data_IF_204208606489
#
_entry.id   IF_204208606489
#
_cell.length_a   1.000
_cell.length_b   1.000
_cell.length_c   1.000
_cell.angle_alpha   90.00
_cell.angle_beta   90.00
_cell.angle_gamma   90.00
#
_symmetry.space_group_name_H-M   'P 1'
#
loop_
_entity.id
_entity.type
_entity.pdbx_description
1 polymer ?
#
# COMPACT_ATOMS: atom_id res chain seq x y z
N UNK A 1 26.31 21.12 6.94
CA UNK A 1 26.29 20.23 7.98
C UNK A 1 25.75 19.21 8.05
N UNK A 2 24.51 18.90 6.76
CA UNK A 2 23.65 17.95 6.50
C UNK A 2 24.69 16.63 5.79
N UNK A 3 25.87 17.08 4.55
CA UNK A 3 26.68 17.06 4.63
C UNK A 3 27.55 15.71 5.07
N UNK A 4 27.68 15.96 6.26
CA UNK A 4 28.68 15.79 7.21
C UNK A 4 27.70 14.55 8.16
N UNK A 5 26.35 14.50 8.50
CA UNK A 5 25.36 13.67 8.64
C UNK A 5 25.43 12.81 8.37
N UNK A 6 25.40 12.87 6.71
CA UNK A 6 25.07 11.86 5.96
C UNK A 6 26.53 11.40 5.98
N UNK A 7 27.47 11.50 5.98
CA UNK A 7 28.71 10.75 6.07
C UNK A 7 28.68 10.19 7.51
N UNK A 8 28.20 10.31 8.40
CA UNK A 8 28.77 9.73 9.54
C UNK A 8 27.93 9.61 10.73
N UNK A 9 26.36 10.02 10.26
CA UNK A 9 25.29 9.65 10.99
C UNK A 9 25.14 11.00 11.77
N UNK A 10 24.06 10.88 13.06
CA UNK A 10 23.80 11.74 13.74
C UNK A 10 24.64 11.91 15.13
N UNK A 11 24.86 10.69 15.20
CA UNK A 11 25.77 10.02 16.56
C UNK A 11 27.56 10.82 16.20
N UNK A 12 27.48 10.28 15.16
CA UNK A 12 28.53 10.13 14.69
C UNK A 12 29.18 11.86 13.75
N UNK A 13 28.58 12.42 14.06
CA UNK A 13 28.87 14.04 13.59
C UNK A 13 29.24 14.69 14.90
N UNK A 14 30.52 15.56 14.92
CA UNK A 14 31.20 16.59 15.96
C UNK A 14 31.39 17.98 15.19
N UNK A 15 31.07 18.65 16.15
CA UNK A 15 30.88 20.19 15.72
C UNK A 15 32.56 20.65 15.20
N UNK A 16 33.14 20.05 15.15
CA UNK A 16 34.85 20.17 14.63
C UNK A 16 34.69 19.69 13.46
N UNK A 17 34.00 18.58 13.30
CA UNK A 17 34.03 17.73 11.49
C UNK A 17 32.93 19.22 11.12
N UNK A 18 31.73 19.88 11.18
CA UNK A 18 30.97 20.38 10.53
C UNK A 18 31.87 21.94 10.08
N UNK A 19 32.96 22.41 11.65
CA UNK A 19 33.68 23.46 11.20
C UNK A 19 34.67 23.45 10.28
N UNK A 20 35.28 22.32 9.81
CA UNK A 20 36.19 22.06 9.50
C UNK A 20 35.54 21.98 7.55
N UNK A 21 34.51 21.16 7.65
CA UNK A 21 34.03 21.26 6.23
C UNK A 21 33.57 22.66 6.09
N UNK A 22 32.89 23.56 6.52
CA UNK A 22 32.54 24.74 6.51
C UNK A 22 33.55 26.01 6.19
N UNK A 23 35.02 25.72 6.78
CA UNK A 23 36.15 26.47 7.15
C UNK A 23 36.13 27.72 7.88
N UNK A 24 35.33 27.16 8.78
CA UNK A 24 34.83 28.35 10.08
C UNK A 24 35.56 27.47 11.74
N UNK A 25 35.52 28.86 12.48
CA UNK A 25 36.14 27.90 14.08
C UNK A 25 34.73 27.66 14.75
N UNK A 26 35.38 26.42 15.62
CA UNK A 26 34.44 25.93 16.52
C UNK A 26 33.64 26.73 17.40
N UNK A 27 34.47 27.94 17.68
CA UNK A 27 33.85 29.12 18.67
C UNK A 27 32.95 30.01 17.82
N UNK A 28 32.63 30.23 16.72
CA UNK A 28 31.81 30.88 15.41
C UNK A 28 30.49 29.75 15.87
N UNK A 29 30.69 28.81 15.19
CA UNK A 29 29.28 27.61 15.15
C UNK A 29 28.61 27.67 17.16
N UNK A 30 29.23 27.60 17.76
CA UNK A 30 29.19 27.57 19.58
C UNK A 30 28.00 28.81 19.81
N UNK A 31 28.51 30.14 18.95
CA UNK A 31 28.23 31.51 19.20
C UNK A 31 26.75 31.88 19.04
N UNK A 32 26.54 30.54 17.70
CA UNK A 32 25.23 30.26 16.91
C UNK A 32 24.19 29.20 17.82
N UNK A 33 25.03 28.14 18.07
CA UNK A 33 24.35 27.19 18.16
C UNK A 33 24.84 26.78 19.91
N UNK A 34 23.87 26.27 20.96
CA UNK A 34 24.19 26.36 22.10
C UNK A 34 24.93 24.79 22.63
N UNK A 35 24.68 23.82 21.55
CA UNK A 35 24.94 22.60 21.57
C UNK A 35 25.12 21.46 20.22
N UNK A 36 25.15 20.95 19.71
CA UNK A 36 25.53 19.81 18.87
C UNK A 36 24.51 19.23 18.65
N UNK A 37 23.36 19.08 19.09
CA UNK A 37 22.02 18.66 18.99
C UNK A 37 20.97 19.87 18.57
N UNK A 38 21.27 20.80 18.87
CA UNK A 38 20.51 22.15 17.79
C UNK A 38 21.52 22.41 16.68
N UNK A 39 22.22 22.28 16.93
CA UNK A 39 23.41 22.12 15.31
C UNK A 39 22.63 21.09 14.42
N UNK A 40 22.78 20.28 15.01
CA UNK A 40 22.21 18.71 13.93
C UNK A 40 20.85 19.12 13.46
N UNK A 41 19.51 19.25 14.68
CA UNK A 41 18.66 19.54 14.34
C UNK A 41 17.80 20.79 13.31
N UNK A 42 18.96 22.10 13.42
CA UNK A 42 18.67 22.84 12.59
C UNK A 42 19.05 23.01 11.39
N UNK A 43 20.00 21.95 11.15
CA UNK A 43 20.45 21.44 9.53
C UNK A 43 19.84 20.48 9.19
N UNK A 44 18.96 19.89 9.58
CA UNK A 44 17.71 18.76 9.16
C UNK A 44 16.51 19.51 9.06
N UNK A 45 16.41 20.17 9.81
CA UNK A 45 15.11 21.29 9.48
C UNK A 45 15.24 21.95 8.58
N UNK A 46 16.19 22.46 8.57
CA UNK A 46 16.45 23.28 6.84
C UNK A 46 16.73 22.44 5.72
N UNK A 47 17.30 21.23 5.70
CA UNK A 47 17.49 20.23 4.58
C UNK A 47 15.88 19.73 4.23
N UNK A 48 15.40 19.42 5.13
CA UNK A 48 13.58 19.20 5.19
C UNK A 48 12.39 19.56 4.88
N UNK A 49 13.16 21.12 5.39
CA UNK A 49 11.79 22.03 4.57
C UNK A 49 12.36 22.63 3.18
N UNK A 50 13.64 21.82 3.05
CA UNK A 50 13.52 22.47 1.66
C UNK A 50 13.24 21.63 0.57
N UNK A 51 13.53 20.15 0.95
CA UNK A 51 12.92 19.20 -0.27
C UNK A 51 11.61 18.96 -0.14
N UNK A 52 11.12 18.92 0.86
CA UNK A 52 9.50 19.48 1.27
C UNK A 52 8.86 20.27 0.14
N UNK A 53 9.36 21.55 0.13
CA UNK A 53 9.52 22.96 -0.79
C UNK A 53 9.41 22.19 -2.14
N UNK A 54 10.59 21.54 -2.32
CA UNK A 54 11.04 21.63 -3.83
C UNK A 54 9.83 20.28 -4.46
N UNK A 55 8.99 19.01 -3.75
CA UNK A 55 8.75 17.62 -3.85
C UNK A 55 7.00 18.87 -3.89
N UNK A 56 6.59 20.10 -3.29
CA UNK A 56 5.20 20.50 -3.44
C UNK A 56 5.23 20.99 -4.81
N UNK A 57 6.20 22.16 -5.19
CA UNK A 57 6.79 22.31 -6.50
C UNK A 57 6.75 21.86 -7.57
N UNK A 58 7.08 20.99 -7.72
CA UNK A 58 7.57 20.08 -8.45
C UNK A 58 5.73 19.28 -9.12
N UNK A 59 5.46 18.58 -7.98
CA UNK A 59 3.59 18.31 -7.76
C UNK A 59 3.14 19.45 -8.45
N UNK A 60 2.80 20.68 -7.52
CA UNK A 60 1.91 21.51 -8.46
C UNK A 60 2.12 21.63 -9.66
N UNK A 61 2.91 21.41 -10.32
CA UNK A 61 3.28 21.51 -11.86
C UNK A 61 2.63 20.72 -13.07
N UNK A 62 2.15 19.46 -12.26
CA UNK A 62 1.57 18.24 -12.61
C UNK A 62 0.23 18.97 -13.46
N UNK A 63 -0.48 18.71 -14.76
CA UNK A 63 -2.25 19.09 -14.70
C UNK A 63 -2.82 19.00 -14.53
N UNK A 64 -2.82 17.78 -14.05
CA UNK A 64 -4.23 16.86 -13.25
C UNK A 64 -3.89 16.63 -11.76
N UNK A 65 -5.39 16.39 -11.07
CA UNK A 65 -4.90 16.05 -9.76
C UNK A 65 -4.24 14.17 -9.29
N UNK A 66 -4.22 13.51 -10.17
CA UNK A 66 -3.95 12.00 -10.68
C UNK A 66 -1.86 12.63 -10.67
N UNK A 67 -2.31 13.34 -11.93
CA UNK A 67 -0.72 13.32 -12.51
C UNK A 67 0.10 14.16 -10.92
N UNK A 68 -0.75 14.96 -10.25
CA UNK A 68 -0.20 15.88 -9.06
C UNK A 68 0.17 14.60 -7.57
N UNK A 69 -0.71 13.60 -7.56
CA UNK A 69 -0.46 13.07 -6.43
C UNK A 69 0.69 11.82 -6.82
N UNK A 70 0.39 11.27 -8.39
CA UNK A 70 1.51 10.43 -8.73
C UNK A 70 2.54 10.92 -8.46
N UNK A 71 3.72 12.08 -8.96
CA UNK A 71 4.42 12.48 -9.20
C UNK A 71 5.12 13.04 -7.78
N UNK A 72 4.19 13.80 -6.21
CA UNK A 72 4.78 13.43 -5.37
C UNK A 72 4.62 11.78 -4.60
N UNK A 73 3.98 10.77 -4.61
CA UNK A 73 4.04 9.65 -4.53
C UNK A 73 5.98 9.26 -5.31
N UNK A 74 5.74 9.48 -6.41
CA UNK A 74 7.54 9.36 -7.01
C UNK A 74 8.10 9.74 -6.51
N UNK A 75 8.23 10.87 -5.77
CA UNK A 75 9.18 11.61 -5.22
C UNK A 75 9.83 11.21 -4.42
N UNK A 76 8.73 10.87 -3.20
CA UNK A 76 9.22 9.34 -2.19
C UNK A 76 9.80 8.40 -2.17
N UNK A 77 10.01 7.98 -3.23
CA UNK A 77 10.35 6.69 -3.80
C UNK A 77 11.59 6.31 -3.80
N UNK A 78 12.62 5.80 -2.74
CA UNK A 78 14.05 5.77 -3.07
C UNK A 78 14.49 5.54 -4.08
N UNK A 79 15.37 5.79 -4.91
CA UNK A 79 16.19 5.63 -6.16
C UNK A 79 16.72 4.36 -5.88
N UNK A 80 17.60 4.24 -4.67
CA UNK A 80 18.35 2.84 -4.51
C UNK A 80 18.40 2.34 -3.11
N UNK A 81 19.18 1.98 -2.82
CA UNK A 81 19.32 1.32 -1.10
C UNK A 81 20.46 2.56 -0.43
N UNK A 82 21.13 3.18 -1.57
CA UNK A 82 22.24 4.16 -1.16
C UNK A 82 21.73 5.52 -1.34
N UNK A 83 20.36 5.40 -1.65
CA UNK A 83 19.82 6.83 -1.47
C UNK A 83 20.03 7.63 0.03
N UNK A 84 20.72 8.88 -0.12
CA UNK A 84 21.12 9.44 0.83
C UNK A 84 20.42 10.50 1.60
N UNK A 85 19.49 10.70 0.46
CA UNK A 85 18.14 11.49 1.52
C UNK A 85 17.30 11.02 2.30
N UNK A 86 16.82 9.33 2.13
CA UNK A 86 15.96 8.75 2.83
C UNK A 86 17.38 7.83 3.95
N UNK A 87 18.56 7.96 3.84
CA UNK A 87 19.41 7.86 4.60
C UNK A 87 19.41 8.83 5.84
N UNK A 88 19.08 10.02 5.52
CA UNK A 88 19.08 11.81 6.26
C UNK A 88 17.94 11.14 7.12
N UNK A 89 17.10 10.94 6.45
CA UNK A 89 15.47 10.82 7.05
C UNK A 89 15.35 9.55 8.15
N UNK A 90 15.80 8.47 7.90
CA UNK A 90 16.08 7.31 8.66
C UNK A 90 16.50 7.43 10.09
N UNK A 91 17.51 8.15 9.62
CA UNK A 91 18.74 8.69 10.79
C UNK A 91 18.16 9.72 11.94
N UNK A 92 17.42 10.63 11.05
CA UNK A 92 16.68 11.80 11.92
C UNK A 92 15.53 11.35 12.66
N UNK A 93 14.87 10.28 11.96
CA UNK A 93 13.99 9.36 13.28
C UNK A 93 14.19 8.52 14.26
N UNK A 94 15.24 8.09 14.19
CA UNK A 94 16.63 7.73 15.41
C UNK A 94 16.60 7.86 16.06
N UNK A 95 17.30 9.52 15.34
CA UNK A 95 17.86 10.93 16.53
C UNK A 95 16.65 11.19 17.65
N UNK A 96 15.71 11.18 17.14
CA UNK A 96 14.43 12.11 17.54
C UNK A 96 13.79 11.12 18.22
N UNK A 97 13.61 10.08 18.25
CA UNK A 97 13.76 8.97 19.80
C UNK A 97 14.33 9.54 21.35
N UNK A 98 15.58 9.67 20.87
CA UNK A 98 16.19 10.41 22.00
C UNK A 98 16.56 11.74 22.25
N UNK A 99 16.44 11.98 21.35
CA UNK A 99 17.15 13.96 21.21
C UNK A 99 15.79 14.71 21.17
N UNK A 100 15.60 15.15 22.56
CA UNK A 100 13.79 16.32 22.66
C UNK A 100 14.52 17.59 21.71
N UNK A 101 15.57 17.72 21.21
CA UNK A 101 15.63 18.76 20.47
C UNK A 101 15.05 18.82 18.80
N UNK A 102 15.06 17.80 18.42
CA UNK A 102 14.99 16.67 16.82
C UNK A 102 13.22 16.18 17.30
N UNK A 103 12.80 15.88 18.06
CA UNK A 103 11.60 15.13 18.45
C UNK A 103 10.46 16.13 18.23
N UNK A 104 10.58 17.28 18.25
CA UNK A 104 9.34 18.12 17.78
C UNK A 104 9.47 18.68 16.66
N UNK A 105 10.94 19.00 15.60
CA UNK A 105 11.52 18.89 14.69
C UNK A 105 10.62 18.05 13.18
N UNK A 106 10.68 17.00 13.79
CA UNK A 106 10.54 15.77 13.38
C UNK A 106 8.67 15.72 12.91
N UNK A 107 8.19 15.50 14.10
CA UNK A 107 6.65 15.59 14.05
C UNK A 107 5.83 16.67 13.39
N UNK A 108 6.72 17.79 13.46
CA UNK A 108 6.22 19.08 12.42
C UNK A 108 6.37 18.73 11.14
N UNK A 109 7.68 18.08 10.54
CA UNK A 109 7.48 17.76 9.32
C UNK A 109 6.93 16.66 8.59
N UNK A 110 6.88 15.44 9.92
CA UNK A 110 5.46 14.59 9.02
C UNK A 110 4.60 15.18 8.58
N UNK A 111 3.46 15.60 9.92
CA UNK A 111 2.48 16.45 9.96
C UNK A 111 2.58 17.32 8.43
N UNK A 112 3.61 18.17 8.17
CA UNK A 112 3.79 18.43 6.81
C UNK A 112 3.94 17.78 5.43
N UNK A 113 4.24 16.92 5.67
CA UNK A 113 4.32 15.81 4.21
C UNK A 113 2.82 15.22 4.52
N UNK A 114 1.83 14.77 5.45
CA UNK A 114 0.59 14.23 5.48
C UNK A 114 -0.05 15.64 4.75
N UNK A 115 -0.06 16.63 5.28
CA UNK A 115 -0.76 17.86 5.18
C UNK A 115 -0.49 18.31 3.03
N UNK A 116 0.46 17.52 2.35
CA UNK A 116 0.58 18.40 1.07
C UNK A 116 -0.38 17.03 0.51
N UNK A 117 -0.14 15.85 0.47
CA UNK A 117 -1.04 14.68 0.05
C UNK A 117 -2.43 14.99 0.61
N UNK A 118 -2.92 15.05 1.59
CA UNK A 118 -4.23 15.61 1.97
C UNK A 118 -5.03 17.22 1.16
N UNK A 119 -4.15 17.77 0.62
CA UNK A 119 -4.11 19.39 -0.18
C UNK A 119 -4.27 18.43 -1.82
N UNK A 120 -3.34 17.60 -2.17
CA UNK A 120 -3.68 17.21 -3.47
C UNK A 120 -5.00 16.39 -3.20
N UNK A 121 -4.75 15.04 -2.52
CA UNK A 121 -6.63 14.47 -2.81
C UNK A 121 -7.56 15.54 -2.90
N UNK A 122 -7.68 16.39 -1.52
CA UNK A 122 -9.13 17.18 -1.65
C UNK A 122 -9.32 18.19 -3.07
N UNK A 123 -8.31 18.55 -3.69
CA UNK A 123 -7.98 19.40 -4.60
C UNK A 123 -9.06 18.14 -6.22
N UNK A 124 -8.53 16.83 -6.02
CA UNK A 124 -8.99 15.86 -6.78
C UNK A 124 -10.52 15.38 -6.72
N UNK A 125 -10.96 15.59 -5.50
CA UNK A 125 -12.37 15.40 -4.85
C UNK A 125 -13.35 16.59 -5.76
N UNK A 126 -12.34 17.97 -5.12
CA UNK A 126 -13.11 19.15 -5.93
C UNK A 126 -12.71 19.39 -7.60
N UNK A 127 -12.42 19.12 -8.12
CA UNK A 127 -12.24 18.67 -9.63
C UNK A 127 -12.83 17.38 -10.09
N UNK A 128 -13.53 16.70 -9.32
CA UNK A 128 -13.97 15.40 -9.84
C UNK A 128 -13.07 14.19 -10.00
N UNK A 129 -11.77 14.34 -10.23
CA UNK A 129 -11.01 13.22 -10.46
C UNK A 129 -10.65 12.26 -9.56
N UNK A 130 -11.37 12.49 -8.17
CA UNK A 130 -11.05 11.68 -6.97
C UNK A 130 -12.59 11.58 -6.67
N UNK A 131 -12.66 10.38 -5.79
CA UNK A 131 -13.46 9.63 -4.56
C UNK A 131 -13.01 9.23 -3.77
N UNK A 132 -12.54 10.31 -3.14
CA UNK A 132 -11.58 9.97 -1.63
C UNK A 132 -12.89 10.43 -0.39
N UNK A 133 -12.85 9.69 0.06
CA UNK A 133 -14.18 9.96 1.43
C UNK A 133 -13.02 10.70 2.39
N UNK A 134 -12.41 10.23 3.14
CA UNK A 134 -11.65 10.43 4.03
C UNK A 134 -9.71 11.60 3.92
N UNK A 135 -9.96 12.48 3.17
CA UNK A 135 -8.73 12.83 2.45
C UNK A 135 -7.54 12.73 3.64
N UNK A 136 -7.49 13.11 4.86
CA UNK A 136 -6.69 13.15 5.83
C UNK A 136 -6.26 12.06 6.18
N UNK A 137 -7.11 10.66 5.99
CA UNK A 137 -6.87 9.79 6.80
C UNK A 137 -6.31 9.40 5.60
N UNK A 138 -6.67 9.16 4.38
CA UNK A 138 -6.14 8.75 3.09
C UNK A 138 -4.32 9.23 3.20
N UNK A 139 -4.64 10.74 3.17
CA UNK A 139 -3.00 11.07 3.26
C UNK A 139 -1.84 10.14 4.02
N UNK A 140 -2.61 10.08 5.79
CA UNK A 140 -1.83 9.33 6.71
C UNK A 140 -1.60 7.55 6.45
N UNK A 141 -2.25 7.33 5.51
CA UNK A 141 -1.72 5.85 5.12
C UNK A 141 -1.28 6.12 3.72
N UNK A 142 -1.26 6.66 3.74
CA UNK A 142 -0.26 6.89 1.54
C UNK A 142 0.86 7.28 2.31
N UNK A 143 1.33 8.30 3.28
CA UNK A 143 2.38 8.75 3.95
C UNK A 143 3.24 7.29 4.76
N UNK A 144 2.51 6.76 5.70
CA UNK A 144 2.83 5.53 6.53
C UNK A 144 3.52 4.60 5.40
N UNK A 145 2.69 3.81 4.47
CA UNK A 145 2.80 3.09 3.88
C UNK A 145 4.50 3.02 3.09
N UNK A 146 4.76 4.68 2.59
CA UNK A 146 6.04 5.20 1.63
C UNK A 146 7.24 4.80 2.53
N UNK A 147 6.65 5.45 4.21
CA UNK A 147 7.64 5.59 4.97
C UNK A 147 8.19 3.86 5.30
N UNK A 148 7.53 3.51 5.73
CA UNK A 148 8.00 1.87 5.78
C UNK A 148 8.27 0.81 4.59
N UNK A 149 7.89 1.31 3.74
CA UNK A 149 8.55 0.74 2.37
C UNK A 149 9.95 0.95 2.15
N UNK A 150 9.94 2.56 2.38
CA UNK A 150 11.34 3.13 2.08
C UNK A 150 12.46 2.54 3.28
N UNK A 151 12.00 2.55 4.22
CA UNK A 151 12.65 1.89 5.34
C UNK A 151 12.97 0.16 4.77
N UNK A 152 12.42 -0.39 4.54
CA UNK A 152 12.44 -1.80 4.15
C UNK A 152 13.51 -1.84 3.22
N UNK A 153 13.29 -0.97 2.28
CA UNK A 153 13.95 -0.90 0.60
C UNK A 153 15.27 -0.42 1.22
N UNK A 154 15.66 0.79 1.93
CA UNK A 154 16.79 1.20 2.08
C UNK A 154 17.94 0.46 2.84
N UNK A 155 16.68 -0.48 4.21
CA UNK A 155 17.70 -1.00 4.91
C UNK A 155 18.21 -2.40 5.42
N UNK A 156 17.28 -3.55 4.23
CA UNK A 156 16.78 -4.57 3.73
C UNK A 156 17.18 -4.93 2.30
N UNK A 157 18.67 -4.94 1.88
CA UNK A 157 19.01 -5.69 0.40
C UNK A 157 18.32 -6.93 -0.15
N UNK A 158 17.58 -6.48 -0.97
CA UNK A 158 16.95 -7.78 -2.17
C UNK A 158 15.72 -8.03 -1.52
N UNK A 159 15.17 -7.51 -0.11
CA UNK A 159 13.61 -7.74 0.59
C UNK A 159 12.55 -7.22 -0.58
N UNK A 160 12.64 -6.45 -1.14
CA UNK A 160 11.75 -5.49 -1.71
C UNK A 160 12.33 -4.81 -3.30
N UNK A 161 12.11 -4.81 -4.55
CA UNK A 161 12.42 -4.92 -5.16
C UNK A 161 11.76 -3.13 -5.79
N UNK A 162 12.39 -2.09 -5.98
CA UNK A 162 11.57 -0.97 -6.61
C UNK A 162 10.51 -0.98 -7.14
N UNK A 163 10.26 -2.18 -8.28
CA UNK A 163 9.10 -2.55 -9.25
C UNK A 163 8.10 -2.60 -8.01
N UNK A 164 8.42 -3.35 -7.01
CA UNK A 164 7.32 -4.06 -6.54
C UNK A 164 6.83 -3.03 -5.58
N UNK A 165 7.67 -1.85 -4.76
CA UNK A 165 7.33 -0.44 -3.99
C UNK A 165 6.41 0.29 -5.29
N UNK A 166 7.09 0.67 -6.23
CA UNK A 166 6.33 1.65 -7.23
C UNK A 166 4.85 0.77 -7.35
N UNK A 167 4.89 -0.07 -7.61
CA UNK A 167 3.36 -1.22 -7.89
C UNK A 167 2.04 -1.00 -6.65
N UNK A 168 2.85 -1.44 -5.33
CA UNK A 168 1.96 -1.45 -3.99
C UNK A 168 1.57 0.38 -3.84
N UNK A 169 2.29 1.26 -3.89
CA UNK A 169 2.00 2.88 -3.83
C UNK A 169 0.78 2.78 -4.86
N UNK A 170 0.75 2.35 -6.31
CA UNK A 170 -0.23 2.31 -7.34
C UNK A 170 -1.42 1.94 -6.57
N UNK A 171 -1.44 0.78 -6.07
CA UNK A 171 -2.59 0.35 -5.72
C UNK A 171 -3.44 0.88 -4.30
N UNK A 172 -1.82 1.20 -4.09
CA UNK A 172 -2.93 2.30 -2.37
C UNK A 172 -3.54 3.29 -2.64
N UNK A 173 -2.63 4.11 -4.12
CA UNK A 173 -3.08 5.48 -4.25
C UNK A 173 -4.39 5.25 -5.14
N UNK A 174 -4.59 4.37 -5.88
CA UNK A 174 -5.91 4.09 -6.89
C UNK A 174 -6.97 3.37 -5.57
N UNK A 175 -6.98 2.85 -4.54
CA UNK A 175 -8.02 2.26 -3.91
C UNK A 175 -8.49 3.48 -2.81
N UNK A 176 -7.11 4.80 -2.36
CA UNK A 176 -7.73 5.80 -1.67
C UNK A 176 -8.36 7.11 -2.40
N UNK A 177 -8.31 6.78 -3.71
CA UNK A 177 -9.07 7.92 -4.78
C UNK A 177 -10.25 7.38 -5.68
N UNK A 178 -10.28 5.91 -5.33
CA UNK A 178 -11.06 5.43 -5.98
C UNK A 178 -11.17 5.25 -7.51
N UNK A 179 -10.07 5.45 -7.83
CA UNK A 179 -9.43 5.06 -9.34
C UNK A 179 -9.05 3.83 -9.43
N UNK A 180 -8.55 2.96 -10.78
CA UNK A 180 -7.77 2.10 -11.16
C UNK A 180 -6.55 2.37 -10.98
N UNK A 181 -5.98 1.17 -10.61
CA UNK A 181 -3.88 1.33 -10.81
C UNK A 181 -3.71 1.67 -11.75
N UNK A 182 -4.43 1.42 -13.30
CA UNK A 182 -3.98 1.71 -14.52
C UNK A 182 -4.26 3.18 -14.77
N UNK A 183 -5.02 3.70 -14.31
CA UNK A 183 -5.75 5.48 -14.24
C UNK A 183 -4.76 5.89 -13.96
N UNK A 184 -3.75 5.66 -12.72
CA UNK A 184 -2.69 6.09 -12.13
C UNK A 184 -1.12 6.18 -12.90
N UNK A 185 -1.15 5.14 -13.76
CA UNK A 185 -0.24 4.52 -14.29
C UNK A 185 -0.08 5.69 -15.55
N UNK A 186 -1.12 5.91 -16.10
CA UNK A 186 -1.54 6.45 -17.71
C UNK A 186 -1.53 8.46 -17.60
N UNK A 187 -0.86 8.52 -15.92
CA UNK A 187 -1.30 9.92 -15.76
C UNK A 187 -0.43 11.26 -17.19
N UNK A 188 0.73 10.63 -17.66
CA UNK A 188 0.88 11.24 -19.17
C UNK A 188 0.58 11.10 -20.28
N UNK A 189 -1.25 10.07 -20.72
CA UNK A 189 -1.65 10.33 -21.64
C UNK A 189 -3.02 11.10 -21.23
N UNK A 190 -3.42 11.54 -20.35
CA UNK A 190 -4.44 12.45 -19.59
C UNK A 190 -4.43 14.11 -20.16
N UNK A 191 -3.30 14.41 -20.32
CA UNK A 191 -3.05 15.84 -20.87
C UNK A 191 -3.34 15.83 -21.99
N UNK A 192 -3.51 14.68 -23.20
CA UNK A 192 -3.51 14.83 -24.56
C UNK A 192 -5.27 14.92 -24.93
N UNK A 193 -5.70 14.55 -23.85
CA UNK A 193 -7.31 14.11 -24.25
C UNK A 193 -8.43 15.39 -23.71
N UNK A 194 -7.87 16.63 -23.55
CA UNK A 194 -8.69 17.55 -23.38
C UNK A 194 -9.20 18.47 -24.79
N UNK A 195 -8.48 18.18 -25.64
CA UNK A 195 -8.78 18.50 -27.33
C UNK A 195 -9.45 17.41 -28.02
N UNK A 196 -10.66 17.32 -28.32
CA UNK A 196 -11.76 16.66 -29.59
C UNK A 196 -12.21 15.85 -28.98
N UNK A 197 -13.87 15.88 -28.71
CA UNK A 197 -14.72 15.29 -29.40
C UNK A 197 -15.17 14.02 -28.23
N UNK A 198 -16.31 14.52 -27.91
CA UNK A 198 -17.43 13.04 -26.99
C UNK A 198 -17.75 12.29 -28.00
N UNK A 199 -17.31 11.51 -28.02
CA UNK A 199 -17.64 10.10 -28.08
C UNK A 199 -17.98 8.95 -26.69
N UNK A 200 -19.05 8.75 -26.36
CA UNK A 200 -19.66 7.82 -25.85
C UNK A 200 -19.26 6.71 -26.36
N UNK A 201 -18.75 5.75 -25.67
CA UNK A 201 -18.13 4.74 -25.78
C UNK A 201 -18.37 4.03 -24.54
N UNK A 202 -19.38 2.66 -24.30
CA UNK A 202 -19.48 2.01 -23.05
C UNK A 202 -17.57 1.17 -22.83
N UNK A 203 -17.53 2.00 -21.87
CA UNK A 203 -15.96 1.37 -20.92
C UNK A 203 -16.81 0.56 -19.77
N UNK A 204 -17.02 -1.24 -20.63
CA UNK A 204 -17.96 -1.77 -19.58
C UNK A 204 -16.51 -2.67 -18.99
N UNK A 205 -15.78 -2.37 -18.08
CA UNK A 205 -14.38 -2.53 -17.72
C UNK A 205 -15.09 -3.03 -16.20
N UNK A 206 -14.44 -4.22 -15.25
CA UNK A 206 -14.76 -4.14 -14.18
C UNK A 206 -14.58 -3.06 -13.03
N UNK A 207 -15.46 -2.40 -12.59
CA UNK A 207 -15.72 -1.32 -11.57
C UNK A 207 -15.00 -1.63 -9.97
N UNK A 208 -14.42 -0.78 -8.93
CA UNK A 208 -14.65 -1.01 -7.87
C UNK A 208 -16.24 -1.09 -7.16
N UNK A 209 -16.52 -2.51 -6.98
CA UNK A 209 -17.48 -2.49 -6.24
C UNK A 209 -17.69 -1.59 -5.10
N UNK A 210 -19.23 -1.24 -4.97
CA UNK A 210 -19.64 -0.15 -4.23
C UNK A 210 -19.78 -0.89 -3.14
N UNK A 211 -19.68 0.32 -1.93
CA UNK A 211 -19.65 0.10 -0.55
C UNK A 211 -20.67 -1.13 -0.09
N UNK A 212 -21.63 -1.50 -0.29
CA UNK A 212 -22.55 -2.23 -0.18
C UNK A 212 -22.00 -3.74 -0.50
N UNK A 213 -21.78 -3.78 -1.59
CA UNK A 213 -21.47 -4.99 -2.48
C UNK A 213 -20.11 -5.36 -1.82
N UNK A 214 -19.08 -4.52 -1.31
CA UNK A 214 -17.94 -4.83 -0.82
C UNK A 214 -17.99 -5.42 0.18
N UNK A 215 -18.97 -4.46 1.48
CA UNK A 215 -19.47 -5.24 2.55
C UNK A 215 -20.07 -6.62 2.55
N UNK A 216 -20.64 -6.94 1.36
CA UNK A 216 -21.27 -8.38 1.36
C UNK A 216 -20.37 -8.99 0.91
N UNK A 217 -19.55 -9.07 0.22
CA UNK A 217 -18.62 -9.75 -0.40
C UNK A 217 -17.09 -9.95 0.59
N UNK A 218 -17.17 -9.09 1.29
CA UNK A 218 -16.26 -9.35 2.69
C UNK A 218 -16.82 -10.07 3.73
N UNK A 219 -18.36 -9.73 4.04
CA UNK A 219 -18.63 -10.82 5.23
C UNK A 219 -18.76 -12.12 4.49
N UNK A 220 -19.02 -12.27 3.29
CA UNK A 220 -19.36 -14.16 2.67
C UNK A 220 -17.67 -14.27 2.71
N UNK A 221 -16.36 -14.00 2.78
CA UNK A 221 -15.17 -14.48 2.58
C UNK A 221 -15.02 -14.77 4.14
N UNK A 222 -15.59 -13.69 4.96
CA UNK A 222 -14.91 -14.04 6.27
C UNK A 222 -16.04 -15.36 6.68
N UNK A 223 -17.10 -15.31 6.42
CA UNK A 223 -18.45 -16.92 6.79
C UNK A 223 -17.07 -18.02 6.62
N UNK A 224 -16.71 -18.10 4.85
CA UNK A 224 -16.09 -19.00 4.94
C UNK A 224 -14.71 -19.11 5.44
N UNK A 225 -13.65 -18.23 5.64
CA UNK A 225 -12.98 -18.96 6.45
C UNK A 225 -13.01 -19.26 7.56
N UNK A 226 -14.50 -18.62 8.38
CA UNK A 226 -14.90 -19.00 9.64
C UNK A 226 -15.09 -21.11 9.26
N UNK A 227 -15.85 -21.04 8.61
CA UNK A 227 -16.44 -22.27 8.42
C UNK A 227 -15.55 -23.11 8.08
N UNK A 228 -14.27 -22.96 7.18
CA UNK A 228 -13.34 -23.73 7.03
C UNK A 228 -12.17 -23.99 8.73
N UNK A 229 -12.33 -23.06 9.07
CA UNK A 229 -11.14 -23.12 10.77
C UNK A 229 -12.95 -24.20 11.37
N UNK A 230 -13.71 -24.38 11.12
CA UNK A 230 -14.86 -25.54 12.09
C UNK A 230 -14.57 -27.25 11.33
N UNK A 231 -14.12 -27.00 10.40
CA UNK A 231 -14.24 -28.08 9.43
C UNK A 231 -15.48 -28.40 8.90
N UNK A 232 -16.36 -27.24 8.73
CA UNK A 232 -17.95 -27.61 8.13
C UNK A 232 -17.99 -27.29 6.75
N UNK A 233 -18.01 -28.27 6.36
CA UNK A 233 -18.65 -28.55 4.94
C UNK A 233 -19.66 -27.79 4.44
N UNK A 234 -21.01 -27.88 4.77
CA UNK A 234 -21.83 -27.49 4.26
C UNK A 234 -21.47 -26.04 4.36
N UNK A 235 -21.30 -25.48 5.69
CA UNK A 235 -20.81 -24.28 5.81
C UNK A 235 -20.12 -23.16 4.68
N UNK A 236 -19.33 -24.40 4.19
CA UNK A 236 -18.11 -23.68 2.99
C UNK A 236 -18.66 -24.11 1.51
N UNK A 237 -19.95 -25.01 1.42
CA UNK A 237 -20.63 -25.42 0.57
C UNK A 237 -21.46 -24.04 -0.01
N UNK A 238 -21.58 -22.94 1.00
CA UNK A 238 -22.95 -22.05 0.91
C UNK A 238 -21.97 -20.81 0.85
N UNK A 239 -20.65 -21.01 0.50
CA UNK A 239 -20.09 -19.92 -0.18
C UNK A 239 -19.76 -20.14 -2.02
N UNK A 240 -20.04 -21.17 -2.54
CA UNK A 240 -19.72 -21.44 -3.54
C UNK A 240 -21.50 -21.32 -4.33
N UNK A 241 -21.29 -21.12 -5.63
CA UNK A 241 -23.19 -21.75 -6.67
C UNK A 241 -22.68 -22.97 -6.92
N UNK A 242 -23.58 -23.67 -7.36
CA UNK A 242 -24.24 -25.06 -7.74
C UNK A 242 -23.19 -25.58 -9.23
N UNK A 243 -22.93 -24.47 -10.01
CA UNK A 243 -22.16 -24.59 -11.11
C UNK A 243 -20.73 -23.73 -10.64
N UNK A 244 -19.87 -23.56 -9.40
CA UNK A 244 -18.94 -23.27 -9.64
C UNK A 244 -17.89 -24.12 -9.92
N UNK A 245 -16.66 -23.70 -10.45
CA UNK A 245 -15.13 -24.15 -10.21
C UNK A 245 -13.91 -23.68 -9.68
N UNK A 246 -13.27 -24.62 -9.20
CA UNK A 246 -12.14 -24.32 -8.82
C UNK A 246 -10.88 -25.49 -9.40
N UNK A 247 -10.17 -24.20 -9.74
CA UNK A 247 -8.71 -24.44 -9.76
C UNK A 247 -7.82 -24.81 -9.01
N UNK A 248 -7.33 -25.98 -9.43
CA UNK A 248 -6.25 -26.72 -8.36
C UNK A 248 -4.97 -26.14 -8.66
N UNK A 249 -4.53 -26.22 -10.30
CA UNK A 249 -3.63 -25.82 -10.60
C UNK A 249 -4.08 -25.80 -12.16
N UNK A 250 -3.01 -25.30 -13.33
CA UNK A 250 -3.10 -25.25 -14.59
C UNK A 250 -3.41 -26.32 -15.75
N UNK A 251 -3.87 -27.58 -15.17
CA UNK A 251 -4.89 -28.49 -15.77
C UNK A 251 -5.95 -29.19 -15.12
N UNK A 252 -5.70 -28.67 -13.83
CA UNK A 252 -6.66 -29.49 -12.95
C UNK A 252 -7.62 -28.61 -12.08
N UNK A 253 -9.00 -29.23 -12.44
CA UNK A 253 -10.44 -28.32 -12.21
C UNK A 253 -11.20 -29.41 -11.39
N UNK A 254 -11.77 -28.98 -10.29
CA UNK A 254 -13.17 -29.48 -10.00
C UNK A 254 -14.42 -28.62 -10.65
N UNK A 255 -15.23 -28.78 -11.53
CA UNK A 255 -16.23 -28.64 -11.97
C UNK A 255 -17.61 -28.99 -11.55
N UNK A 256 -17.81 -30.04 -10.54
CA UNK A 256 -18.97 -30.02 -9.81
C UNK A 256 -19.42 -29.92 -8.07
N UNK A 257 -20.11 -29.43 -7.88
CA UNK A 257 -20.73 -29.16 -6.36
C UNK A 257 -20.33 -30.55 -5.10
N UNK A 258 -19.92 -31.74 -6.06
CA UNK A 258 -20.35 -32.98 -5.17
C UNK A 258 -18.37 -33.12 -5.14
N UNK A 259 -17.60 -32.92 -6.55
CA UNK A 259 -16.23 -33.05 -6.54
C UNK A 259 -15.24 -31.82 -5.64
N UNK A 260 -16.30 -30.93 -5.37
CA UNK A 260 -15.94 -29.67 -4.21
C UNK A 260 -15.75 -30.19 -3.00
N UNK A 261 -17.13 -30.68 -2.82
CA UNK A 261 -17.41 -31.57 -1.52
C UNK A 261 -16.56 -32.17 -0.95
N UNK A 262 -16.37 -33.12 -2.01
CA UNK A 262 -15.22 -34.30 -1.76
C UNK A 262 -14.00 -33.95 -1.56
N UNK A 263 -13.33 -32.85 -2.21
CA UNK A 263 -12.03 -32.34 -1.68
C UNK A 263 -11.68 -31.82 -0.55
N UNK A 264 -13.21 -31.04 -0.04
CA UNK A 264 -13.14 -30.38 1.11
C UNK A 264 -13.00 -31.36 2.75
N UNK A 265 -13.89 -32.28 2.10
CA UNK A 265 -13.91 -33.41 3.24
C UNK A 265 -13.06 -34.41 3.29
N UNK A 266 -12.17 -34.64 2.28
CA UNK A 266 -10.97 -35.30 1.98
C UNK A 266 -10.02 -34.04 3.04
N UNK A 267 -9.75 -33.18 3.28
CA UNK A 267 -8.93 -32.11 2.98
C UNK A 267 -9.14 -32.00 5.14
N UNK A 268 -10.28 -32.10 5.18
CA UNK A 268 -10.56 -31.85 6.77
C UNK A 268 -10.58 -33.07 7.40
N UNK A 269 -10.64 -34.28 6.99
CA UNK A 269 -10.27 -35.28 7.02
C UNK A 269 -8.87 -36.11 7.27
N UNK A 270 -7.66 -35.27 6.73
CA UNK A 270 -6.57 -35.01 6.51
C UNK A 270 -5.46 -34.53 7.34
N UNK A 271 -6.22 -33.33 7.70
CA UNK A 271 -6.08 -32.00 8.33
C UNK A 271 -6.77 -31.44 9.69
N UNK A 272 -5.97 -31.53 10.82
CA UNK A 272 -6.32 -31.42 12.20
C UNK A 272 -6.96 -29.57 12.28
N UNK A 273 -6.51 -28.27 11.15
CA UNK A 273 -6.50 -27.33 11.51
C UNK A 273 -6.89 -26.48 9.95
N UNK A 274 -7.43 -26.04 9.12
CA UNK A 274 -7.27 -25.16 7.74
C UNK A 274 -7.68 -23.76 8.23
N UNK A 275 -6.88 -22.65 8.47
CA UNK A 275 -7.20 -21.84 8.59
C UNK A 275 -6.81 -20.81 7.26
N UNK A 276 -7.75 -20.07 6.27
CA UNK A 276 -7.24 -19.23 5.50
C UNK A 276 -7.97 -17.57 6.32
N UNK A 277 -6.86 -16.79 6.34
CA UNK A 277 -6.90 -15.34 6.52
C UNK A 277 -6.87 -14.61 5.38
N UNK A 278 -7.49 -13.80 5.34
CA UNK A 278 -7.11 -12.96 4.07
C UNK A 278 -6.59 -11.39 4.59
N UNK A 279 -5.25 -11.12 4.01
CA UNK A 279 -4.96 -10.46 4.39
C UNK A 279 -5.05 -9.03 3.96
N UNK A 280 -5.10 -9.29 2.57
CA UNK A 280 -5.79 -7.95 1.36
C UNK A 280 -6.48 -8.31 1.07
N UNK A 281 -7.67 -7.58 0.15
CA UNK A 281 -8.75 -8.21 -0.60
C UNK A 281 -9.37 -7.04 -1.35
N UNK A 282 -9.14 -6.84 -2.46
CA UNK A 282 -10.09 -5.97 -3.45
C UNK A 282 -11.20 -6.28 -4.51
N UNK A 283 -12.22 -5.59 -4.06
CA UNK A 283 -13.29 -6.47 -5.05
C UNK A 283 -13.58 -5.76 -6.28
N UNK A 284 -14.07 -5.41 -7.12
CA UNK A 284 -14.30 -5.06 -8.21
C UNK A 284 -15.64 -6.15 -8.76
N UNK A 285 -16.88 -5.01 -9.30
CA UNK A 285 -18.16 -5.31 -9.18
C UNK A 285 -18.50 -4.50 -10.71
N UNK A 286 -19.36 -5.56 -11.91
CA UNK A 286 -20.04 -4.56 -11.97
C UNK A 286 -21.55 -5.43 -11.77
N UNK A 287 -22.58 -4.11 -11.22
CA UNK A 287 -23.45 -4.71 -10.74
C UNK A 287 -24.96 -4.88 -11.48
N UNK A 288 -24.72 -3.93 -12.75
CA UNK A 288 -25.64 -3.92 -13.64
C UNK A 288 -26.19 -5.31 -13.93
N UNK A 289 -24.67 -6.64 -14.22
CA UNK A 289 -24.51 -7.75 -15.20
C UNK A 289 -24.58 -8.88 -13.75
N UNK A 290 -24.35 -8.43 -12.05
CA UNK A 290 -24.09 -9.18 -11.05
C UNK A 290 -23.22 -9.99 -10.76
N UNK A 291 -22.18 -9.37 -11.20
CA UNK A 291 -20.88 -9.93 -11.28
C UNK A 291 -19.53 -9.58 -10.47
N UNK A 292 -18.78 -10.03 -9.78
CA UNK A 292 -17.56 -9.62 -9.28
C UNK A 292 -16.47 -10.00 -9.11
N UNK A 293 -15.35 -9.78 -9.14
CA UNK A 293 -14.15 -10.21 -9.05
C UNK A 293 -13.48 -9.91 -7.61
N UNK A 294 -13.07 -10.88 -7.00
CA UNK A 294 -12.13 -10.57 -6.00
C UNK A 294 -10.17 -11.03 -6.18
N UNK A 295 -9.73 -10.14 -5.41
CA UNK A 295 -8.10 -10.49 -5.67
C UNK A 295 -7.75 -10.68 -4.00
N UNK A 296 -7.28 -11.45 -3.58
CA UNK A 296 -6.62 -11.78 -2.17
C UNK A 296 -5.40 -12.04 -2.24
N UNK A 297 -4.65 -11.46 -0.84
CA UNK A 297 -3.51 -12.18 -0.42
C UNK A 297 -4.20 -12.58 0.91
N UNK A 298 -3.82 -14.47 1.01
CA UNK A 298 -3.96 -14.87 2.02
C UNK A 298 -2.93 -15.81 2.74
N UNK A 299 -3.22 -15.37 4.07
CA UNK A 299 -2.03 -16.54 4.76
C UNK A 299 -3.10 -17.93 5.14
N UNK A 300 -2.78 -18.85 4.47
CA UNK A 300 -3.41 -20.08 4.85
C UNK A 300 -2.45 -20.99 5.71
N UNK A 301 -3.13 -21.41 7.26
CA UNK A 301 -1.92 -22.09 8.03
C UNK A 301 -3.01 -24.34 7.68
N UNK A 302 -1.98 -24.29 8.17
CA UNK A 302 -2.87 -26.27 8.08
C UNK A 302 -1.97 -26.71 8.88
N UNK A 303 -2.07 -27.92 9.20
CA UNK A 303 -1.29 -28.88 10.04
C UNK A 303 -2.29 -30.42 10.15
N UNK A 304 -1.45 -31.39 10.31
CA UNK A 304 -1.71 -32.53 10.05
C UNK A 304 -1.20 -32.91 11.52
N UNK A 305 -1.77 -34.17 11.96
CA UNK A 305 -2.07 -34.71 13.30
C UNK A 305 -0.77 -34.77 13.91
N UNK A 306 -0.44 -33.93 15.12
CA UNK A 306 1.10 -34.05 15.99
C UNK A 306 2.19 -33.48 15.20
N UNK A 307 1.71 -32.55 13.93
CA UNK A 307 2.70 -31.54 13.32
C UNK A 307 2.99 -30.23 13.68
N UNK A 308 3.60 -29.59 13.20
CA UNK A 308 3.46 -28.24 13.65
C UNK A 308 3.07 -27.52 12.52
N UNK A 309 2.33 -26.43 12.54
CA UNK A 309 1.33 -25.69 11.52
C UNK A 309 2.36 -25.38 10.80
N UNK A 310 2.12 -25.47 9.35
CA UNK A 310 2.66 -24.80 8.17
C UNK A 310 1.74 -23.83 7.86
N UNK A 311 2.63 -22.71 7.38
CA UNK A 311 1.76 -21.01 6.59
C UNK A 311 2.55 -20.89 5.87
N UNK A 312 1.33 -21.36 4.51
CA UNK A 312 1.71 -20.61 3.12
C UNK A 312 0.71 -19.27 2.86
N UNK A 313 1.66 -18.32 1.97
CA UNK A 313 1.50 -17.30 1.27
C UNK A 313 0.87 -17.80 -0.11
N UNK A 314 -0.67 -17.23 -0.07
CA UNK A 314 -1.58 -17.95 -1.15
C UNK A 314 -2.25 -16.32 -1.69
N UNK A 315 -2.14 -16.37 -3.20
CA UNK A 315 -2.54 -15.52 -4.21
C UNK A 315 -4.24 -15.61 -4.57
N UNK A 316 -4.89 -15.81 -4.03
CA UNK A 316 -6.48 -15.65 -4.47
C UNK A 316 -7.01 -14.97 -5.60
N UNK A 317 -7.48 -15.66 -6.27
CA UNK A 317 -8.20 -14.62 -7.70
C UNK A 317 -10.01 -15.58 -7.77
N UNK A 318 -10.76 -14.85 -7.32
CA UNK A 318 -12.13 -15.40 -6.72
C UNK A 318 -13.52 -14.53 -7.80
N UNK A 319 -14.08 -15.43 -8.61
CA UNK A 319 -15.37 -14.90 -9.15
C UNK A 319 -16.61 -15.30 -8.50
N UNK A 320 -17.10 -14.18 -8.73
CA UNK A 320 -18.77 -14.21 -7.61
C UNK A 320 -19.59 -13.92 -8.61
N UNK A 321 -20.65 -14.66 -8.62
CA UNK A 321 -22.37 -14.08 -8.71
C UNK A 321 -23.35 -13.91 -8.31
N UNK A 322 -24.11 -12.62 -8.79
CA UNK A 322 -25.16 -12.20 -7.44
C UNK A 322 -26.53 -13.55 -7.80
N UNK A 323 -26.70 -13.86 -6.51
CA UNK A 323 -27.68 -14.74 -6.67
C UNK A 323 -28.88 -14.59 -6.02
N UNK A 324 -30.36 -15.12 -5.39
CA UNK A 324 -31.37 -14.77 -4.88
C UNK A 324 -31.16 -14.91 -3.71
N UNK A 325 -29.92 -15.05 -2.89
CA UNK A 325 -29.47 -15.36 -2.00
C UNK A 325 -28.66 -14.60 -1.50
N UNK A 326 -27.74 -14.12 -2.47
CA UNK A 326 -26.49 -13.12 -2.21
C UNK A 326 -25.94 -13.17 -3.22
N UNK A 327 -24.42 -12.87 -2.52
CA UNK A 327 -23.41 -12.96 -3.54
C UNK A 327 -23.15 -14.55 -3.33
N UNK A 328 -22.08 -15.51 -4.26
CA UNK A 328 -21.86 -16.57 -4.07
C UNK A 328 -20.46 -16.69 -4.82
N UNK A 329 -19.35 -17.14 -4.54
CA UNK A 329 -17.98 -17.51 -5.20
C UNK A 329 -18.56 -18.66 -6.61
N UNK A 330 -18.32 -18.31 -7.93
CA UNK A 330 -18.68 -19.15 -8.47
C UNK A 330 -17.59 -19.96 -9.99
N UNK A 331 -16.26 -18.81 -9.27
CA UNK A 331 -14.83 -18.86 -9.92
C UNK A 331 -13.80 -19.24 -8.41
N UNK A 332 -13.14 -20.19 -8.34
CA UNK A 332 -11.74 -19.77 -7.70
C UNK A 332 -10.15 -20.32 -7.93
N UNK A 333 -9.11 -19.73 -8.12
CA UNK A 333 -8.07 -20.07 -8.15
C UNK A 333 -7.46 -19.93 -7.10
N UNK A 334 -6.74 -20.54 -6.71
CA UNK A 334 -5.32 -20.07 -5.93
C UNK A 334 -3.83 -20.58 -6.53
N UNK A 335 -2.93 -19.69 -5.60
CA UNK A 335 -1.46 -19.69 -6.54
C UNK A 335 -0.76 -19.62 -4.82
N UNK A 336 0.06 -20.49 -4.91
CA UNK A 336 0.76 -20.37 -4.03
C UNK A 336 1.95 -19.30 -3.98
N UNK A 337 3.06 -18.63 -3.34
CA UNK A 337 3.65 -17.41 -3.76
C UNK A 337 4.75 -18.06 -3.11
#
# INVERSE_FOLDING_TARGET
TCDVIIERGFAGTRVADVAKRLGVSNSLIHYHFASKEELLAAAFEHYANKDLADMQRDSASAPTAVAKLWRLIESYVPEGSDDVEWMLWIDAWGEALRNPKMKPISQELDAQSIAVFEKVLRAGNESGEFHCVHPRESATRISGLIDGLAVQYAAHEGVLKRKEFIRLMRQLAAAETGLSPDDIRDSRRLSKTSNGSTKQGDDDGPRPASLATDFDLRQLVTLYSDALSRSDVDAVMRYFTDDAVISLDSTNSLTTSEQIRQSFSDQFSASELIIEVPLVTAFFADEGNGTAHGNMTIERRHSKAGSKPVIDLVRGVDTYRRTSTGWRCNQRRRITI
#
